data_IF_537575254055
#
_entry.id   IF_537575254055
#
_cell.length_a   1.000
_cell.length_b   1.000
_cell.length_c   1.000
_cell.angle_alpha   90.00
_cell.angle_beta   90.00
_cell.angle_gamma   90.00
#
_symmetry.space_group_name_H-M   'P 1'
#
loop_
_entity.id
_entity.type
_entity.pdbx_description
1 polymer ?
#
# COMPACT_ATOMS: atom_id res chain seq x y z
N UNK A 1 14.18 -8.07 10.01
CA UNK A 1 13.50 -7.77 9.17
C UNK A 1 12.46 -7.61 10.37
N UNK A 2 11.80 -6.12 11.14
CA UNK A 2 10.80 -5.89 11.58
C UNK A 2 9.90 -5.40 10.37
N UNK A 3 8.59 -6.00 10.33
CA UNK A 3 7.64 -6.03 9.69
C UNK A 3 6.45 -5.84 10.28
N UNK A 4 5.07 -4.84 9.26
CA UNK A 4 4.27 -4.71 10.73
C UNK A 4 3.26 -5.75 11.20
N UNK A 5 3.39 -6.73 10.40
CA UNK A 5 2.21 -8.10 11.07
C UNK A 5 1.09 -7.79 10.59
N UNK A 6 1.24 -7.13 9.85
CA UNK A 6 -0.64 -7.30 9.26
C UNK A 6 -1.44 -5.94 9.92
N UNK A 7 -0.72 -5.65 11.08
CA UNK A 7 -1.57 -4.68 11.97
C UNK A 7 -1.95 -3.35 11.79
N UNK A 8 -1.55 -2.88 10.49
CA UNK A 8 -2.06 -1.47 9.69
C UNK A 8 -3.66 -1.59 9.83
N UNK A 9 -4.47 -2.91 9.59
CA UNK A 9 -5.49 -3.21 9.53
C UNK A 9 -6.57 -3.04 11.36
N UNK A 10 -5.16 -3.29 11.76
CA UNK A 10 -5.93 -3.38 13.56
C UNK A 10 -6.15 -2.06 13.66
N UNK A 11 -4.70 -1.17 13.23
CA UNK A 11 -4.57 0.44 14.09
C UNK A 11 -5.90 0.83 13.35
N UNK A 12 -6.92 0.43 11.86
CA UNK A 12 -7.73 1.51 11.19
C UNK A 12 -8.58 1.61 12.06
N UNK A 13 -8.59 0.02 13.26
CA UNK A 13 -10.47 0.03 14.01
C UNK A 13 -9.79 -0.14 15.51
N UNK A 14 -8.66 0.38 15.67
CA UNK A 14 -8.18 0.62 17.15
C UNK A 14 -8.96 1.60 18.28
N UNK A 15 -9.65 1.10 18.87
CA UNK A 15 -10.68 1.56 19.75
C UNK A 15 -12.21 2.11 19.03
N UNK A 16 -12.52 1.14 18.04
CA UNK A 16 -13.53 1.18 17.77
C UNK A 16 -14.54 0.16 18.56
N UNK A 17 -15.78 0.47 18.05
CA UNK A 17 -16.72 -0.72 18.15
C UNK A 17 -17.23 -0.78 16.95
N UNK A 18 -18.36 -2.43 16.45
CA UNK A 18 -18.34 -3.05 15.00
C UNK A 18 -18.90 -1.67 14.38
N UNK A 19 -19.74 -1.10 14.55
CA UNK A 19 -20.92 -0.10 14.04
C UNK A 19 -19.96 0.88 13.63
N UNK A 20 -18.81 1.41 14.58
CA UNK A 20 -17.89 2.64 13.87
C UNK A 20 -16.73 2.47 13.06
N UNK A 21 -16.71 1.17 12.57
CA UNK A 21 -15.49 0.66 12.11
C UNK A 21 -15.89 0.57 10.33
N UNK A 22 -15.10 0.80 9.36
CA UNK A 22 -14.84 1.70 7.87
C UNK A 22 -15.85 0.47 7.22
N UNK A 23 -15.93 -0.69 7.87
CA UNK A 23 -15.93 -1.79 6.77
C UNK A 23 -17.64 -2.66 7.68
N UNK A 24 -18.08 -1.43 8.89
CA UNK A 24 -19.19 -2.21 9.30
C UNK A 24 -20.14 -3.62 8.81
N UNK A 25 -19.87 -3.55 7.54
CA UNK A 25 -20.75 -4.86 6.97
C UNK A 25 -20.40 -5.89 6.99
N UNK A 26 -18.91 -6.19 7.23
CA UNK A 26 -17.90 -7.19 7.59
C UNK A 26 -17.91 -7.11 9.60
N UNK A 27 -18.14 -8.34 9.70
CA UNK A 27 -17.87 -8.72 11.19
C UNK A 27 -16.79 -9.09 11.20
N UNK A 28 -16.40 -8.30 13.07
CA UNK A 28 -15.00 -8.06 13.45
C UNK A 28 -14.98 -9.81 13.93
N UNK A 29 -13.69 -10.40 13.77
CA UNK A 29 -13.40 -12.25 14.45
C UNK A 29 -13.25 -11.90 15.50
N UNK A 30 -12.62 -11.05 16.10
CA UNK A 30 -11.99 -10.84 17.77
C UNK A 30 -12.52 -9.12 18.31
N UNK A 31 -12.90 -9.08 19.39
CA UNK A 31 -12.93 -8.14 20.09
C UNK A 31 -12.57 -6.73 20.32
N UNK A 32 -13.16 -5.68 20.14
CA UNK A 32 -12.25 -4.10 20.32
C UNK A 32 -11.41 -4.56 21.52
N UNK A 33 -11.18 -5.19 22.68
CA UNK A 33 -11.10 -5.06 23.66
C UNK A 33 -9.14 -6.16 23.05
N UNK A 34 -9.48 -7.14 22.58
CA UNK A 34 -8.43 -8.09 21.88
C UNK A 34 -7.64 -7.16 20.68
N UNK A 35 -8.17 -6.67 19.94
CA UNK A 35 -8.13 -5.46 19.40
C UNK A 35 -7.06 -4.83 19.93
N UNK A 36 -7.43 -3.95 20.62
CA UNK A 36 -6.34 -3.17 21.87
C UNK A 36 -5.00 -3.84 22.29
N UNK A 37 -5.04 -4.91 23.05
CA UNK A 37 -4.62 -6.14 23.52
C UNK A 37 -3.30 -6.29 22.55
N UNK A 38 -3.58 -6.56 21.29
CA UNK A 38 -2.92 -7.37 20.35
C UNK A 38 -1.62 -6.10 20.09
N UNK A 39 -2.65 -4.93 19.37
CA UNK A 39 -2.00 -3.26 18.87
C UNK A 39 -0.64 -3.07 20.08
N UNK A 40 -1.61 -3.21 20.90
CA UNK A 40 -0.15 -2.75 22.59
C UNK A 40 0.91 -3.83 23.12
N UNK A 41 0.57 -5.28 22.54
CA UNK A 41 1.97 -6.26 23.10
C UNK A 41 2.69 -6.36 22.12
N UNK A 42 2.15 -5.68 20.10
CA UNK A 42 2.99 -6.32 19.13
C UNK A 42 3.34 -5.35 18.67
N UNK A 43 2.83 -3.94 19.18
CA UNK A 43 3.53 -2.89 18.61
C UNK A 43 3.60 -2.37 16.73
N UNK A 44 2.89 -1.26 16.52
CA UNK A 44 2.59 -1.21 15.19
C UNK A 44 3.91 -0.44 14.72
N UNK A 45 4.43 -0.84 13.48
CA UNK A 45 5.63 -0.37 13.02
C UNK A 45 5.14 -0.16 11.25
N UNK A 46 4.36 0.21 10.84
CA UNK A 46 3.62 0.55 9.44
C UNK A 46 5.05 1.88 9.04
N UNK A 47 5.17 1.56 7.80
CA UNK A 47 6.47 2.76 7.08
C UNK A 47 5.25 3.13 5.57
N UNK A 48 4.30 2.36 5.38
CA UNK A 48 3.22 3.02 4.17
C UNK A 48 2.61 3.87 4.49
N UNK A 49 2.76 5.40 3.86
CA UNK A 49 1.82 6.36 4.10
C UNK A 49 0.02 5.82 3.91
N UNK A 50 -0.12 5.39 2.23
CA UNK A 50 -1.81 5.18 1.99
C UNK A 50 -1.83 4.09 2.78
N UNK A 51 -1.40 3.73 3.50
CA UNK A 51 -2.13 2.77 5.05
C UNK A 51 -2.21 3.48 6.37
N UNK A 52 -1.35 3.76 6.93
CA UNK A 52 -0.93 4.80 7.91
C UNK A 52 -1.72 6.03 8.33
N UNK A 53 -2.48 6.35 7.04
CA UNK A 53 -3.26 7.81 6.70
C UNK A 53 -4.45 7.25 7.24
N UNK A 54 -4.93 5.86 7.39
CA UNK A 54 -6.09 5.79 7.72
C UNK A 54 -6.15 4.90 9.31
N UNK A 55 -5.08 4.89 9.90
CA UNK A 55 -4.95 4.71 11.49
C UNK A 55 -6.03 5.75 12.33
N UNK A 56 -6.60 5.07 13.00
CA UNK A 56 -7.90 6.10 13.77
C UNK A 56 -6.69 6.91 15.19
N UNK A 57 -7.26 8.23 15.16
CA UNK A 57 -6.70 8.90 16.18
C UNK A 57 -5.73 8.74 17.28
N UNK A 58 -6.53 7.63 17.88
CA UNK A 58 -6.20 6.54 18.63
C UNK A 58 -4.52 5.67 18.59
N UNK A 59 -4.66 5.46 17.44
CA UNK A 59 -3.80 4.42 16.91
C UNK A 59 -2.22 5.22 16.37
N UNK A 60 -2.23 6.67 15.76
CA UNK A 60 -1.36 7.05 15.03
C UNK A 60 -0.41 7.31 16.16
N UNK A 61 -0.43 7.45 17.47
CA UNK A 61 1.06 7.97 18.35
C UNK A 61 1.59 6.89 18.49
N UNK A 62 0.97 5.38 18.30
CA UNK A 62 1.50 4.40 18.48
C UNK A 62 2.30 3.29 17.98
N UNK A 63 2.64 4.17 16.36
CA UNK A 63 3.21 4.01 15.60
C UNK A 63 4.78 4.67 15.54
N UNK A 64 5.85 3.94 15.63
CA UNK A 64 7.10 4.87 16.30
C UNK A 64 7.40 5.93 15.14
N UNK A 65 6.77 5.58 13.80
CA UNK A 65 7.00 6.92 13.05
C UNK A 65 6.03 7.58 11.88
N UNK A 66 6.12 7.83 11.85
CA UNK A 66 5.03 9.54 11.07
C UNK A 66 5.04 9.30 9.37
N UNK A 67 5.20 8.13 8.70
CA UNK A 67 5.33 8.32 7.22
C UNK A 67 4.33 9.43 6.84
N UNK A 68 4.92 10.00 5.93
CA UNK A 68 4.94 11.24 4.69
C UNK A 68 5.06 10.93 3.65
N UNK A 69 3.87 11.90 2.64
CA UNK A 69 4.07 11.28 1.08
C UNK A 69 5.99 12.19 0.51
N UNK A 70 5.90 12.78 1.23
CA UNK A 70 8.17 13.50 1.13
C UNK A 70 8.79 12.12 1.77
N UNK A 71 8.57 11.75 2.72
CA UNK A 71 9.80 10.45 3.29
C UNK A 71 9.52 9.39 2.56
N UNK A 72 8.19 8.70 1.68
CA UNK A 72 8.08 7.81 1.39
C UNK A 72 9.30 7.01 0.96
N UNK A 73 9.85 7.74 0.09
CA UNK A 73 11.09 7.08 -0.82
C UNK A 73 12.28 6.51 0.47
N UNK A 74 12.58 6.88 1.20
CA UNK A 74 13.47 6.71 2.18
C UNK A 74 12.97 6.13 3.63
N UNK A 75 11.39 5.41 3.69
CA UNK A 75 10.95 4.88 4.57
C UNK A 75 10.29 3.31 4.21
N UNK A 76 9.58 3.70 2.96
CA UNK A 76 9.25 2.50 2.67
C UNK A 76 9.90 1.22 2.21
N UNK A 77 9.62 0.03 2.59
CA UNK A 77 10.55 -1.27 2.60
C UNK A 77 9.75 -2.18 1.96
N UNK A 78 10.69 -3.10 0.82
CA UNK A 78 10.28 -3.84 -0.06
C UNK A 78 9.37 -4.77 0.58
N UNK A 79 9.42 -5.34 1.63
CA UNK A 79 8.69 -5.95 2.25
C UNK A 79 6.83 -5.42 2.93
N UNK A 80 6.84 -4.61 2.80
CA UNK A 80 5.55 -4.00 3.25
C UNK A 80 4.48 -4.79 2.09
N UNK A 81 3.16 -5.10 2.35
CA UNK A 81 2.28 -5.64 1.23
C UNK A 81 2.16 -4.22 0.55
N UNK A 82 1.30 -3.58 0.93
CA UNK A 82 0.99 -2.45 -0.01
C UNK A 82 1.87 -1.77 -1.05
N UNK A 83 3.23 -1.74 -0.42
CA UNK A 83 4.51 -1.55 -1.47
C UNK A 83 4.24 -3.13 -2.53
N UNK A 84 3.77 -4.07 -2.58
CA UNK A 84 3.90 -4.60 -3.67
C UNK A 84 2.92 -4.65 -4.41
N UNK A 85 1.24 -3.84 -3.55
CA UNK A 85 -0.24 -3.78 -4.24
C UNK A 85 0.52 -2.46 -5.08
N UNK A 86 1.39 -1.37 -4.84
CA UNK A 86 1.69 -0.15 -5.49
C UNK A 86 1.82 -0.72 -6.60
N UNK A 87 2.62 -1.49 -7.22
CA UNK A 87 2.88 -2.15 -8.34
C UNK A 87 2.20 -1.73 -9.69
N UNK A 88 0.94 -1.92 -8.87
CA UNK A 88 -0.51 -2.18 -10.21
C UNK A 88 -0.77 -1.14 -10.09
N UNK A 89 -0.27 0.10 -9.41
CA UNK A 89 -1.08 1.17 -9.45
C UNK A 89 -0.10 2.22 -9.98
N UNK A 90 1.15 2.14 -9.97
CA UNK A 90 2.14 2.50 -11.03
C UNK A 90 2.02 1.97 -12.48
N UNK A 91 2.53 0.49 -12.68
CA UNK A 91 2.09 0.40 -13.88
C UNK A 91 0.84 0.62 -14.83
N UNK A 92 -0.82 0.68 -14.22
CA UNK A 92 -1.95 1.10 -14.56
C UNK A 92 -1.92 2.69 -15.04
N UNK A 93 -1.58 3.17 -13.58
CA UNK A 93 -1.35 4.88 -14.11
C UNK A 93 0.13 5.23 -15.43
N UNK A 94 0.18 4.77 -15.81
CA UNK A 94 1.14 4.24 -16.95
C UNK A 94 0.76 3.92 -18.10
N UNK A 95 -0.44 3.47 -17.97
CA UNK A 95 -0.81 2.70 -19.37
C UNK A 95 -1.53 3.56 -20.56
N UNK A 96 -1.34 3.59 -21.67
CA UNK A 96 -0.32 2.37 -22.51
C UNK A 96 0.53 2.33 -22.78
N UNK A 97 1.85 3.06 -21.84
CA UNK A 97 3.25 2.75 -22.11
C UNK A 97 4.00 1.81 -21.08
N UNK A 98 3.10 1.24 -20.56
CA UNK A 98 3.24 -0.05 -19.95
C UNK A 98 2.67 -1.17 -20.98
N UNK A 99 3.69 -2.22 -20.76
CA UNK A 99 3.05 -3.07 -21.67
C UNK A 99 2.20 -3.65 -20.60
N UNK A 100 0.94 -4.22 -21.51
CA UNK A 100 -0.03 -5.02 -20.56
C UNK A 100 0.19 -6.35 -20.10
N UNK A 101 1.21 -7.21 -20.48
CA UNK A 101 1.49 -8.29 -19.49
C UNK A 101 2.01 -7.81 -18.45
N UNK A 102 2.72 -6.90 -18.18
CA UNK A 102 3.23 -6.28 -17.23
C UNK A 102 2.24 -6.01 -16.24
N UNK A 103 1.61 -4.88 -16.98
CA UNK A 103 0.17 -4.56 -16.14
C UNK A 103 -0.39 -5.53 -15.35
N UNK A 104 -0.72 -6.95 -16.12
CA UNK A 104 -2.02 -7.47 -15.57
C UNK A 104 -1.06 -8.83 -14.56
N UNK A 105 0.57 -8.52 -14.56
CA UNK A 105 1.40 -9.20 -13.37
C UNK A 105 1.05 -8.45 -12.69
N UNK A 106 1.33 -7.32 -12.56
CA UNK A 106 1.40 -6.37 -11.11
C UNK A 106 -0.21 -6.35 -10.80
N UNK A 107 -1.07 -6.35 -11.31
CA UNK A 107 -2.63 -6.65 -10.86
C UNK A 107 -2.89 -8.16 -10.58
N UNK A 108 -2.49 -9.09 -10.80
CA UNK A 108 -2.28 -10.67 -10.00
C UNK A 108 -1.44 -10.10 -8.76
N UNK A 109 -0.43 -9.41 -8.68
CA UNK A 109 0.50 -9.76 -7.65
C UNK A 109 -0.32 -8.60 -6.24
N UNK A 110 -1.13 -7.72 -7.21
CA UNK A 110 -1.84 -6.93 -6.12
C UNK A 110 -2.89 -7.35 -5.53
N UNK A 111 -3.66 -8.26 -6.29
CA UNK A 111 -4.92 -9.24 -6.01
C UNK A 111 -4.07 -10.63 -4.69
N UNK A 112 -3.11 -11.20 -5.12
CA UNK A 112 -2.33 -12.02 -4.09
C UNK A 112 -1.93 -11.25 -2.91
N UNK A 113 -1.63 -9.96 -2.63
CA UNK A 113 -1.18 -9.37 -1.84
C UNK A 113 -2.73 -8.78 -0.69
N UNK A 114 -3.56 -8.55 -1.58
CA UNK A 114 -5.00 -8.31 -0.64
C UNK A 114 -5.56 -9.46 -0.19
N UNK A 115 -5.14 -10.46 -0.67
CA UNK A 115 -6.02 -11.58 -0.04
C UNK A 115 -4.72 -11.76 1.36
N UNK A 116 -4.15 -11.90 1.21
CA UNK A 116 -3.21 -12.10 2.38
C UNK A 116 -3.46 -10.88 3.83
N UNK A 117 -3.89 -9.56 2.69
CA UNK A 117 -3.89 -8.49 3.98
C UNK A 117 -5.05 -8.57 4.58
N UNK A 118 -6.39 -9.16 3.92
CA UNK A 118 -7.69 -9.06 4.43
C UNK A 118 -7.45 -10.61 5.22
N UNK A 119 -7.17 -11.33 5.19
CA UNK A 119 -7.13 -12.55 6.29
C UNK A 119 -5.85 -12.25 7.12
N UNK A 120 -5.19 -11.49 7.17
CA UNK A 120 -4.52 -10.93 8.50
C UNK A 120 -5.20 -10.07 9.04
N UNK A 121 -6.33 -9.02 8.74
CA UNK A 121 -7.34 -8.37 9.24
C UNK A 121 -8.19 -8.79 10.51
N UNK A 122 -8.43 -8.19 11.08
CA UNK A 122 -9.21 -8.25 12.41
C UNK A 122 -10.72 -8.69 11.66
N UNK A 123 -11.03 -8.06 10.12
CA UNK A 123 -12.43 -8.76 9.73
C UNK A 123 -12.55 -10.35 9.78
N UNK A 124 -13.61 -10.93 9.81
CA UNK A 124 -13.93 -12.36 9.63
C UNK A 124 -14.27 -12.32 8.39
N UNK A 125 -13.31 -12.53 7.42
CA UNK A 125 -13.84 -12.80 6.19
C UNK A 125 -13.77 -14.25 5.58
N UNK A 126 -14.10 -15.25 6.33
CA UNK A 126 -14.55 -16.49 6.02
C UNK A 126 -15.48 -16.83 4.97
N UNK A 127 -16.33 -15.92 5.39
CA UNK A 127 -17.64 -16.13 4.23
C UNK A 127 -17.39 -15.59 2.44
N UNK A 128 -15.67 -15.20 2.20
CA UNK A 128 -15.15 -15.35 0.84
C UNK A 128 -13.98 -16.67 0.92
N UNK A 129 -14.42 -17.62 1.38
CA UNK A 129 -13.20 -18.72 1.46
C UNK A 129 -11.87 -18.35 2.07
N UNK A 130 -11.74 -17.12 2.50
CA UNK A 130 -10.43 -16.96 3.26
C UNK A 130 -10.08 -17.01 4.43
N UNK A 131 -9.34 -17.87 5.26
CA UNK A 131 -9.31 -18.75 6.72
C UNK A 131 -8.24 -17.60 7.29
N UNK A 132 -8.44 -17.00 8.23
CA UNK A 132 -7.77 -15.80 9.11
C UNK A 132 -6.67 -16.32 9.30
N UNK A 133 -5.32 -15.65 8.85
CA UNK A 133 -3.98 -15.94 9.70
C UNK A 133 -3.85 -14.83 11.16
N UNK A 134 -4.07 -15.43 12.08
CA UNK A 134 -4.15 -15.43 13.34
C UNK A 134 -2.83 -14.53 14.20
N UNK A 135 -2.89 -13.33 13.86
CA UNK A 135 -1.54 -12.25 13.67
C UNK A 135 -1.77 -12.04 15.41
N UNK A 136 -2.55 -11.90 16.05
CA UNK A 136 -3.01 -11.77 17.43
C UNK A 136 -2.45 -12.93 18.43
N UNK A 137 -1.96 -14.07 17.66
CA UNK A 137 -1.25 -15.39 18.41
C UNK A 137 0.49 -15.45 17.82
N UNK A 138 1.38 -15.72 18.65
CA UNK A 138 2.85 -16.00 17.99
C UNK A 138 2.47 -16.60 16.96
N UNK A 139 1.93 -17.96 16.70
CA UNK A 139 1.89 -19.02 15.52
C UNK A 139 1.68 -18.28 14.23
N UNK A 140 0.45 -17.07 14.38
CA UNK A 140 0.04 -16.79 13.33
C UNK A 140 1.18 -15.86 12.77
N UNK A 141 1.76 -14.94 13.32
CA UNK A 141 2.61 -14.30 13.25
C UNK A 141 3.65 -14.71 12.33
N UNK A 142 3.97 -16.10 13.03
CA UNK A 142 4.93 -16.42 11.73
C UNK A 142 4.74 -17.02 10.61
N UNK A 143 3.18 -17.56 10.49
CA UNK A 143 2.55 -17.79 9.10
C UNK A 143 2.44 -16.67 8.48
N UNK A 144 2.31 -15.46 8.89
CA UNK A 144 2.53 -14.29 8.06
C UNK A 144 3.42 -13.79 7.55
N UNK A 145 4.64 -13.98 9.04
CA UNK A 145 6.08 -13.31 8.06
C UNK A 145 6.42 -13.97 6.77
N UNK A 146 6.00 -15.85 7.26
CA UNK A 146 6.71 -16.78 5.73
C UNK A 146 5.68 -16.45 4.88
N UNK A 147 4.72 -15.86 4.75
CA UNK A 147 3.29 -15.28 3.82
C UNK A 147 4.15 -13.73 2.98
N UNK A 148 4.15 -13.16 3.89
CA UNK A 148 4.81 -12.10 3.81
C UNK A 148 6.20 -11.98 2.80
N UNK A 149 7.30 -13.07 3.68
CA UNK A 149 8.33 -13.23 2.41
C UNK A 149 7.94 -13.78 1.39
N UNK A 150 7.19 -14.51 1.39
CA UNK A 150 6.67 -15.04 -0.12
C UNK A 150 6.24 -13.69 -0.91
N UNK A 151 5.46 -13.08 -0.60
CA UNK A 151 5.23 -11.58 -1.39
C UNK A 151 5.99 -11.01 -1.52
N UNK A 152 7.61 -10.51 -0.72
CA UNK A 152 8.46 -9.58 -1.44
C UNK A 152 8.86 -10.31 -2.53
N UNK A 153 9.14 -11.28 -2.00
CA UNK A 153 9.77 -12.17 -3.39
C UNK A 153 9.43 -12.48 -4.52
N UNK A 154 8.21 -12.13 -4.74
CA UNK A 154 7.41 -12.36 -5.77
C UNK A 154 7.42 -10.98 -7.01
N UNK A 155 6.91 -9.89 -5.30
CA UNK A 155 7.02 -8.34 -6.13
C UNK A 155 8.73 -8.11 -6.62
N UNK A 156 9.62 -8.38 -5.81
CA UNK A 156 11.16 -8.61 -7.12
C UNK A 156 11.31 -8.17 -8.21
N UNK A 157 10.86 -9.21 -9.02
CA UNK A 157 11.61 -8.91 -9.81
C UNK A 157 10.11 -8.29 -10.75
N UNK A 158 9.12 -7.63 -10.31
CA UNK A 158 8.05 -7.34 -11.02
C UNK A 158 7.88 -5.45 -11.07
N UNK A 159 8.62 -5.28 -9.52
CA UNK A 159 9.43 -3.89 -9.69
C UNK A 159 10.51 -3.82 -10.30
N UNK A 160 11.36 -4.36 -10.67
CA UNK A 160 12.74 -4.43 -11.57
C UNK A 160 12.21 -4.12 -13.04
N UNK A 161 11.21 -4.49 -13.53
CA UNK A 161 10.59 -4.77 -14.78
C UNK A 161 9.83 -3.56 -15.22
N UNK A 162 9.05 -3.30 -13.82
CA UNK A 162 8.20 -1.87 -13.81
C UNK A 162 9.26 -0.55 -14.11
N UNK A 163 10.34 -0.76 -12.73
CA UNK A 163 11.32 0.69 -12.96
C UNK A 163 12.23 0.75 -14.29
N UNK A 164 12.33 -0.49 -14.84
CA UNK A 164 13.03 -0.28 -16.19
C UNK A 164 12.24 0.37 -17.27
N UNK A 165 11.50 -0.01 -17.55
CA UNK A 165 10.17 0.69 -17.99
C UNK A 165 9.91 2.13 -18.12
N UNK A 166 9.73 2.42 -16.67
CA UNK A 166 9.69 3.55 -16.33
C UNK A 166 10.75 4.84 -16.17
N UNK A 167 12.07 3.85 -16.33
CA UNK A 167 13.58 4.77 -16.56
C UNK A 167 13.42 5.28 -18.27
N UNK A 168 13.47 4.10 -18.91
CA UNK A 168 13.29 3.99 -20.49
C UNK A 168 12.10 5.33 -21.30
N UNK A 169 10.83 5.03 -20.21
CA UNK A 169 10.17 6.04 -20.66
C UNK A 169 10.57 7.59 -20.46
N UNK A 170 11.07 7.65 -19.17
CA UNK A 170 11.60 9.19 -18.95
C UNK A 170 13.31 9.47 -19.70
N UNK A 171 13.67 9.19 -20.01
CA UNK A 171 14.78 9.13 -20.26
C UNK A 171 14.60 9.18 -22.48
N UNK A 172 13.56 8.68 -22.88
CA UNK A 172 13.04 9.19 -23.82
C UNK A 172 12.27 10.20 -24.42
N UNK A 173 11.36 10.27 -23.01
CA UNK A 173 10.86 11.82 -22.72
C UNK A 173 11.89 13.07 -22.73
N UNK A 174 12.79 13.19 -22.29
CA UNK A 174 14.32 13.67 -22.12
C UNK A 174 14.93 14.44 -23.00
N UNK A 175 15.06 12.66 -24.42
CA UNK A 175 15.93 12.92 -25.68
C UNK A 175 15.03 13.76 -26.36
N UNK A 176 13.42 14.03 -26.48
CA UNK A 176 12.16 14.36 -27.27
C UNK A 176 12.78 15.64 -26.90
N UNK A 177 12.73 16.10 -25.54
CA UNK A 177 12.90 17.51 -25.56
C UNK A 177 14.11 18.40 -25.68
N UNK A 178 14.95 17.52 -25.64
CA UNK A 178 16.41 18.00 -26.55
C UNK A 178 16.56 18.35 -27.91
N UNK A 179 15.85 17.17 -28.50
CA UNK A 179 15.82 17.60 -29.96
C UNK A 179 14.55 18.16 -30.64
N UNK A 180 13.85 18.53 -29.65
CA UNK A 180 12.47 19.41 -30.35
C UNK A 180 11.90 19.90 -28.88
N UNK A 181 12.64 20.99 -29.01
CA UNK A 181 12.50 21.99 -27.34
C UNK A 181 10.67 22.54 -28.47
N UNK A 182 9.67 22.05 -27.06
CA UNK A 182 8.86 22.79 -27.38
C UNK A 182 8.71 24.36 -27.96
N UNK A 183 8.33 24.82 -28.80
CA UNK A 183 7.73 25.73 -29.37
C UNK A 183 8.15 27.13 -28.31
N UNK A 184 8.27 27.93 -27.81
CA UNK A 184 8.69 29.26 -26.69
C UNK A 184 6.79 29.50 -26.76
N UNK A 185 6.09 29.12 -25.94
CA UNK A 185 5.01 29.76 -25.83
C UNK A 185 5.09 31.46 -25.92
N UNK A 186 4.95 31.86 -26.98
CA UNK A 186 5.14 33.31 -26.58
C UNK A 186 3.97 34.13 -25.84
N UNK A 187 3.85 34.41 -25.00
CA UNK A 187 2.60 34.63 -24.01
C UNK A 187 2.09 36.05 -24.92
N UNK A 188 1.28 35.75 -25.71
CA UNK A 188 0.34 36.98 -26.46
C UNK A 188 -0.53 37.86 -25.24
N UNK A 189 0.88 38.76 -24.68
CA UNK A 189 0.20 39.33 -23.80
C UNK A 189 -1.11 40.47 -24.59
N UNK A 190 -2.11 39.72 -24.52
CA UNK A 190 -3.41 40.27 -25.03
C UNK A 190 -4.16 41.16 -23.84
N UNK A 191 -4.05 42.15 -23.43
CA UNK A 191 -5.14 43.41 -22.48
C UNK A 191 -6.69 42.40 -22.64
N UNK A 192 -6.59 42.17 -20.88
CA UNK A 192 -7.88 41.87 -20.74
C UNK A 192 -9.59 42.73 -21.67
N UNK A 193 -10.29 42.53 -21.58
CA UNK A 193 -11.38 43.09 -22.35
C UNK A 193 -12.15 43.95 -21.30
N UNK A 194 -12.14 45.11 -22.23
CA UNK A 194 -12.87 46.66 -21.47
C UNK A 194 -14.34 46.17 -20.14
N UNK A 195 -14.58 46.69 -19.49
CA UNK A 195 -15.46 46.44 -18.41
C UNK A 195 -17.15 46.64 -18.51
#
# INVERSE_FOLDING_TARGET
>A
MTGCFGLHEWAMVYGQDQNDVRHAYLPLRVTPSEIARTVDEVGLRCTHIDAYRFFTPEAMPLNPTTPTRETQPEMEQPGCLHAGMDLYKYAFWFSPLVPSDLVMDCFENAAHARELDMRASPYDVSQFGLPPIMVETPEGRMEYVSAQRRMMLRSGPLRERLHSVLVELRDALALRDAVSPAPACQAQDSPPPPR
#
